data_IF_512734348453
#
_entry.id   IF_512734348453
#
_cell.length_a   1.000
_cell.length_b   1.000
_cell.length_c   1.000
_cell.angle_alpha   90.00
_cell.angle_beta   90.00
_cell.angle_gamma   90.00
#
_symmetry.space_group_name_H-M   'P 1'
#
loop_
_entity.id
_entity.type
_entity.pdbx_description
1 polymer ?
#
# COMPACT_ATOMS: atom_id res chain seq x y z
N UNK A 1 -4.52 -10.29 10.33
CA UNK A 1 -4.94 -8.83 9.03
C UNK A 1 -4.71 -9.76 7.41
N UNK A 2 -5.66 -8.93 6.65
CA UNK A 2 -5.98 -9.66 5.55
C UNK A 2 -4.65 -8.92 4.61
N UNK A 3 -3.85 -9.45 3.68
CA UNK A 3 -2.80 -8.92 2.64
C UNK A 3 -2.75 -9.90 1.80
N UNK A 4 -2.59 -8.86 0.53
CA UNK A 4 -2.13 -10.00 -1.01
C UNK A 4 -0.63 -9.85 -1.06
N UNK A 5 0.02 -11.53 -1.34
CA UNK A 5 1.24 -11.43 -1.66
C UNK A 5 1.51 -10.47 -3.03
N UNK A 6 1.89 -9.36 -3.43
CA UNK A 6 2.18 -9.31 -4.76
C UNK A 6 3.47 -9.66 -5.77
N UNK A 7 4.48 -10.37 -4.71
CA UNK A 7 5.61 -11.37 -5.31
C UNK A 7 5.53 -12.68 -4.62
N UNK A 8 6.32 -13.54 -4.99
CA UNK A 8 6.75 -14.95 -4.89
C UNK A 8 7.74 -14.84 -3.20
N UNK A 9 6.85 -15.39 -2.30
CA UNK A 9 7.37 -15.08 -0.61
C UNK A 9 8.18 -16.27 -0.51
N UNK A 10 9.01 -16.54 -0.18
CA UNK A 10 9.66 -17.59 0.53
C UNK A 10 9.63 -17.55 1.55
N UNK A 11 9.37 -18.90 2.19
CA UNK A 11 8.53 -18.71 3.76
C UNK A 11 9.65 -20.02 4.60
N UNK A 12 9.17 -19.79 5.98
CA UNK A 12 10.25 -20.62 6.99
C UNK A 12 9.23 -21.32 7.92
N UNK A 13 9.83 -22.21 8.59
CA UNK A 13 9.29 -23.13 9.89
C UNK A 13 9.16 -22.70 10.96
N UNK A 14 8.12 -22.88 11.42
CA UNK A 14 8.13 -22.12 13.26
C UNK A 14 9.22 -21.88 14.25
N UNK A 15 10.09 -22.24 13.72
CA UNK A 15 11.83 -22.50 14.48
C UNK A 15 12.59 -21.51 13.25
N UNK A 16 11.95 -20.81 12.17
CA UNK A 16 13.11 -19.88 11.65
C UNK A 16 13.39 -20.16 10.30
N UNK A 17 13.75 -21.68 9.94
CA UNK A 17 14.69 -22.22 9.09
C UNK A 17 13.97 -22.20 7.77
N UNK A 18 14.40 -21.96 6.74
CA UNK A 18 13.67 -22.46 5.25
C UNK A 18 12.56 -23.03 5.17
N UNK A 19 12.01 -23.15 4.41
CA UNK A 19 11.02 -24.55 4.07
C UNK A 19 10.82 -24.16 2.04
N UNK A 20 11.94 -24.90 2.17
CA UNK A 20 11.99 -25.04 0.64
C UNK A 20 11.14 -26.07 -0.14
N UNK A 21 10.35 -26.43 0.23
CA UNK A 21 9.17 -27.08 -0.26
C UNK A 21 7.94 -26.30 -0.38
N UNK A 22 7.95 -25.13 0.22
CA UNK A 22 6.99 -24.41 0.23
C UNK A 22 6.90 -22.79 -0.26
N UNK A 23 6.26 -21.95 -0.51
CA UNK A 23 6.13 -20.44 -0.93
C UNK A 23 4.21 -19.85 -0.88
N UNK A 24 4.55 -19.03 -0.74
CA UNK A 24 3.55 -18.17 -0.77
C UNK A 24 3.47 -17.19 -2.37
N UNK A 25 2.75 -17.87 -3.32
CA UNK A 25 2.11 -17.36 -4.81
C UNK A 25 2.09 -15.64 -4.95
N UNK A 26 2.69 -15.17 -5.70
CA UNK A 26 1.81 -13.96 -6.24
C UNK A 26 0.38 -14.30 -6.38
N UNK A 27 -0.26 -12.79 -5.73
CA UNK A 27 -1.79 -12.83 -5.69
C UNK A 27 -2.64 -13.59 -4.64
N UNK A 28 -1.59 -14.35 -4.03
CA UNK A 28 -2.52 -15.17 -2.68
C UNK A 28 -3.01 -14.34 -1.81
N UNK A 29 -4.05 -14.06 -1.18
CA UNK A 29 -4.94 -13.80 -0.20
C UNK A 29 -4.79 -14.63 0.89
N UNK A 30 -3.85 -13.53 1.76
CA UNK A 30 -3.03 -14.22 3.14
C UNK A 30 -3.79 -13.58 4.62
N UNK A 31 -4.00 -14.43 5.35
CA UNK A 31 -4.14 -13.78 6.52
C UNK A 31 -2.90 -14.14 7.33
N UNK A 32 -2.60 -12.71 7.94
CA UNK A 32 -1.11 -12.06 8.84
C UNK A 32 -1.79 -12.38 10.20
N UNK A 33 -1.19 -13.32 10.78
CA UNK A 33 -1.05 -13.28 12.69
C UNK A 33 -0.07 -11.79 12.67
N UNK A 34 -0.27 -11.90 14.04
CA UNK A 34 0.75 -11.09 15.08
C UNK A 34 2.18 -11.80 15.49
N UNK A 35 3.30 -10.95 15.14
CA UNK A 35 4.40 -10.89 15.18
C UNK A 35 4.95 -11.87 16.89
N UNK A 36 5.81 -13.19 16.24
CA UNK A 36 6.38 -13.38 17.43
C UNK A 36 7.42 -12.99 18.29
N UNK A 37 7.31 -13.75 19.44
CA UNK A 37 8.74 -13.13 20.05
C UNK A 37 9.49 -13.24 19.01
N UNK A 38 10.05 -14.33 18.65
CA UNK A 38 11.09 -14.54 17.59
C UNK A 38 11.05 -13.75 16.42
N UNK A 39 10.84 -12.61 16.31
CA UNK A 39 10.29 -11.64 15.44
C UNK A 39 10.17 -12.08 14.09
N UNK A 40 9.33 -13.71 14.22
CA UNK A 40 8.34 -14.10 12.69
C UNK A 40 6.88 -13.36 12.44
N UNK A 41 6.56 -13.45 11.48
CA UNK A 41 5.11 -13.23 11.12
C UNK A 41 4.26 -14.45 10.72
N UNK A 42 3.34 -15.19 11.22
CA UNK A 42 2.73 -16.43 10.85
C UNK A 42 1.76 -16.35 9.43
N UNK A 43 1.86 -16.59 8.59
CA UNK A 43 1.01 -16.19 7.42
C UNK A 43 0.35 -17.30 6.97
N UNK A 44 -1.01 -17.18 6.69
CA UNK A 44 -1.96 -18.15 6.62
C UNK A 44 -2.23 -18.10 5.11
N UNK A 45 -1.98 -18.60 4.23
CA UNK A 45 -2.38 -18.84 2.51
C UNK A 45 -2.34 -20.57 2.02
N UNK A 46 -3.66 -19.94 0.65
CA UNK A 46 -4.38 -20.91 0.06
C UNK A 46 -3.20 -21.83 -0.88
N UNK A 47 -3.69 -23.10 -0.34
CA UNK A 47 -2.71 -24.23 -1.66
C UNK A 47 -3.84 -25.01 -1.89
N UNK A 48 -3.44 -25.65 -3.03
CA UNK A 48 -3.84 -27.04 -3.79
C UNK A 48 -4.90 -27.68 -2.57
N UNK A 49 -4.41 -28.42 -1.32
CA UNK A 49 -4.88 -29.26 -0.37
C UNK A 49 -5.62 -28.16 1.03
N UNK A 50 -5.75 -27.20 0.49
CA UNK A 50 -6.79 -26.25 1.16
C UNK A 50 -5.61 -25.14 2.05
N UNK A 51 -5.56 -24.77 3.31
CA UNK A 51 -4.59 -23.38 4.14
C UNK A 51 -3.71 -24.37 4.27
N UNK A 52 -2.50 -23.39 4.73
CA UNK A 52 -1.19 -23.82 5.06
C UNK A 52 -1.24 -22.51 5.53
N UNK A 53 -0.08 -22.87 7.12
CA UNK A 53 0.88 -21.59 7.63
C UNK A 53 2.09 -21.35 7.67
N UNK A 54 2.96 -20.30 7.35
CA UNK A 54 4.03 -20.62 7.79
C UNK A 54 4.78 -19.01 8.16
N UNK A 55 5.77 -19.17 8.26
CA UNK A 55 6.31 -17.59 9.06
C UNK A 55 7.58 -17.02 7.82
N UNK A 56 7.72 -15.93 8.06
CA UNK A 56 8.31 -14.96 7.47
C UNK A 56 8.74 -13.94 8.44
N UNK A 57 10.16 -13.10 7.67
CA UNK A 57 10.70 -12.40 8.22
C UNK A 57 10.80 -11.22 8.05
N UNK A 58 9.99 -10.73 6.99
CA UNK A 58 9.20 -8.94 6.87
C UNK A 58 8.56 -9.32 5.96
N UNK A 59 7.50 -8.36 5.54
CA UNK A 59 6.24 -8.58 4.97
C UNK A 59 6.33 -7.20 3.65
N UNK A 60 7.48 -7.15 3.58
CA UNK A 60 7.37 -6.36 2.53
C UNK A 60 7.03 -7.00 1.16
N UNK A 61 6.99 -8.39 0.95
CA UNK A 61 6.03 -8.47 -0.27
C UNK A 61 4.85 -8.49 -0.43
N UNK A 62 4.05 -8.45 0.92
CA UNK A 62 2.84 -8.13 1.13
C UNK A 62 2.42 -6.42 0.81
N UNK A 63 0.93 -6.48 0.28
CA UNK A 63 0.46 -5.24 0.18
C UNK A 63 -1.38 -5.47 0.88
N UNK A 64 -1.96 -4.37 0.83
CA UNK A 64 -3.40 -4.27 1.33
C UNK A 64 -4.03 -3.72 0.15
N UNK A 65 -5.79 -4.48 -0.13
CA UNK A 65 -6.61 -3.92 -0.76
C UNK A 65 -7.85 -3.10 -0.19
N UNK A 66 -7.91 -1.93 -0.28
CA UNK A 66 -9.01 -1.77 0.70
C UNK A 66 -10.33 -2.42 0.02
N UNK A 67 -10.56 -2.69 -1.14
CA UNK A 67 -12.30 -3.68 -1.15
C UNK A 67 -11.99 -4.63 -0.33
N UNK A 68 -11.12 -5.27 -0.07
CA UNK A 68 -11.44 -6.09 1.46
C UNK A 68 -11.99 -6.24 2.90
N UNK A 69 -11.99 -4.47 2.79
CA UNK A 69 -12.75 -4.11 3.99
C UNK A 69 -14.06 -3.19 4.24
N UNK A 70 -14.73 -4.11 3.43
CA UNK A 70 -16.01 -2.90 3.88
C UNK A 70 -16.75 -3.20 5.18
N UNK A 71 -16.13 -4.22 6.01
CA UNK A 71 -16.69 -3.99 7.18
C UNK A 71 -16.36 -2.84 8.16
N UNK A 72 -15.38 -2.17 7.73
CA UNK A 72 -14.56 -1.60 9.34
C UNK A 72 -15.03 0.17 8.58
N UNK A 73 -15.35 0.37 9.43
CA UNK A 73 -15.96 1.42 9.83
C UNK A 73 -15.20 3.13 9.40
N UNK A 74 -15.44 3.66 8.62
CA UNK A 74 -14.26 4.84 8.41
C UNK A 74 -15.43 6.44 8.14
N UNK A 75 -15.96 6.37 9.68
CA UNK A 75 -17.15 7.35 8.99
C UNK A 75 -16.51 9.15 9.41
N UNK A 76 -16.98 10.19 8.29
CA UNK A 76 -16.65 11.56 8.84
C UNK A 76 -18.04 12.20 8.83
N UNK A 77 -18.20 13.92 9.13
CA UNK A 77 -19.10 14.19 8.74
C UNK A 77 -19.65 14.47 7.64
N UNK A 78 -20.88 14.29 7.23
CA UNK A 78 -21.33 14.02 6.18
C UNK A 78 -20.67 12.84 5.03
N UNK A 79 -20.09 11.85 5.75
CA UNK A 79 -20.28 10.51 5.35
C UNK A 79 -20.31 9.53 6.55
N UNK A 80 -21.35 9.42 7.36
CA UNK A 80 -21.27 8.60 7.99
C UNK A 80 -21.68 7.10 7.74
N UNK A 81 -21.99 6.55 6.80
CA UNK A 81 -21.94 5.39 6.43
C UNK A 81 -20.33 4.48 5.72
N UNK A 82 -19.62 5.74 5.96
CA UNK A 82 -18.11 5.57 5.47
C UNK A 82 -17.77 3.95 5.68
N UNK A 83 -16.84 3.51 5.10
CA UNK A 83 -15.70 2.62 5.27
C UNK A 83 -14.64 2.55 4.75
N UNK A 84 -13.59 1.80 5.22
CA UNK A 84 -12.33 0.96 4.56
C UNK A 84 -12.37 1.38 2.53
N UNK A 85 -13.70 0.42 2.90
CA UNK A 85 -13.65 -0.06 1.21
C UNK A 85 -13.78 1.97 0.18
N UNK A 86 -14.99 2.26 0.76
CA UNK A 86 -15.52 3.83 0.10
C UNK A 86 -14.27 4.43 0.23
N UNK A 87 -13.50 4.92 1.00
CA UNK A 87 -12.87 6.05 1.81
C UNK A 87 -11.34 5.86 2.47
N UNK A 88 -11.38 4.39 2.25
CA UNK A 88 -9.96 3.96 3.06
C UNK A 88 -8.59 4.16 2.20
N UNK A 89 -8.30 5.01 0.88
CA UNK A 89 -6.90 5.05 0.11
C UNK A 89 -6.24 5.38 0.54
N UNK A 90 -6.28 6.03 1.72
CA UNK A 90 -5.08 6.87 2.47
C UNK A 90 -4.22 5.91 3.33
N UNK A 91 -5.42 5.57 4.10
CA UNK A 91 -5.58 4.47 5.39
C UNK A 91 -4.15 3.58 4.65
N UNK A 92 -4.85 2.81 3.51
CA UNK A 92 -4.17 1.52 3.21
C UNK A 92 -3.06 1.81 2.42
N UNK A 93 -3.19 2.95 1.56
CA UNK A 93 -1.67 3.62 1.27
C UNK A 93 -0.40 3.82 2.17
N UNK A 94 -0.38 4.06 3.04
CA UNK A 94 -0.10 4.28 4.67
C UNK A 94 0.37 2.73 5.13
N UNK A 95 -0.39 1.97 5.07
CA UNK A 95 0.21 0.62 5.45
C UNK A 95 1.33 0.09 4.25
N UNK A 96 0.68 0.43 3.40
CA UNK A 96 1.66 -0.51 2.34
C UNK A 96 3.15 0.28 2.24
N UNK A 97 3.06 1.39 2.24
CA UNK A 97 4.36 2.59 2.01
C UNK A 97 5.67 2.42 3.23
N UNK A 98 4.95 2.30 4.58
CA UNK A 98 5.36 1.83 5.85
C UNK A 98 5.94 0.16 6.22
N UNK A 99 4.99 -0.69 5.03
CA UNK A 99 5.92 -2.22 5.25
C UNK A 99 6.45 -2.19 4.15
N UNK A 100 6.66 -1.15 2.87
CA UNK A 100 7.78 -1.74 2.38
C UNK A 100 9.06 -1.04 2.95
N UNK A 101 8.75 0.31 2.96
CA UNK A 101 10.01 1.09 4.24
C UNK A 101 10.87 0.07 5.41
N UNK A 102 9.83 -0.62 6.41
CA UNK A 102 10.33 -0.74 7.87
C UNK A 102 9.96 -2.63 7.65
N UNK A 103 9.60 -3.15 6.49
CA UNK A 103 9.14 -4.62 6.68
C UNK A 103 8.18 -4.81 7.80
N UNK A 104 7.71 -4.20 8.14
CA UNK A 104 6.52 -4.57 9.29
C UNK A 104 5.30 -3.71 8.69
N UNK A 105 3.98 -4.22 8.59
CA UNK A 105 2.46 -4.17 8.33
C UNK A 105 2.19 -3.97 9.57
N UNK A 106 1.53 -2.67 10.05
CA UNK A 106 0.32 -2.50 10.49
C UNK A 106 -1.25 -3.05 10.26
N UNK A 107 -1.82 -3.48 10.84
CA UNK A 107 -3.36 -3.77 10.36
C UNK A 107 -3.90 -2.39 9.73
N UNK A 108 -5.17 -2.70 9.07
CA UNK A 108 -6.36 -1.70 8.47
C UNK A 108 -6.74 -1.15 9.63
N UNK A 109 -7.18 -1.80 10.72
CA UNK A 109 -7.81 -1.35 11.66
C UNK A 109 -6.93 -0.70 12.18
N UNK A 110 -6.05 -1.02 12.62
CA UNK A 110 -5.22 -0.10 13.55
C UNK A 110 -4.67 1.43 13.07
N UNK A 111 -4.34 1.37 12.04
CA UNK A 111 -4.22 2.37 11.24
C UNK A 111 -5.67 3.75 11.11
N UNK A 112 -6.64 2.62 10.90
CA UNK A 112 -8.02 3.33 10.37
C UNK A 112 -7.84 3.86 12.29
N UNK A 113 -7.62 3.18 13.13
CA UNK A 113 -8.05 3.97 14.68
C UNK A 113 -7.30 5.13 14.67
N UNK A 114 -5.60 4.70 14.15
CA UNK A 114 -5.15 6.10 14.58
C UNK A 114 -5.52 7.22 13.61
N UNK A 115 -6.01 6.78 12.34
CA UNK A 115 -6.54 8.50 11.91
C UNK A 115 -7.60 9.02 12.25
N UNK A 116 -8.21 8.48 12.84
CA UNK A 116 -9.66 8.36 13.28
C UNK A 116 -9.45 9.60 14.80
N UNK A 117 -8.83 8.82 15.69
CA UNK A 117 -8.50 9.38 17.30
C UNK A 117 -7.12 10.59 17.02
N UNK A 118 -6.20 10.79 15.97
CA UNK A 118 -5.42 11.81 15.53
C UNK A 118 -6.34 12.98 14.52
N UNK A 119 -7.20 12.84 13.97
CA UNK A 119 -8.28 13.93 13.58
C UNK A 119 -7.93 13.86 12.23
N UNK A 120 -7.05 12.73 11.42
CA UNK A 120 -6.53 12.63 10.16
C UNK A 120 -7.36 12.20 9.54
N UNK A 121 -8.51 11.42 9.99
CA UNK A 121 -10.32 10.82 9.04
C UNK A 121 -10.54 12.66 9.18
N UNK A 122 -10.83 12.69 7.83
CA UNK A 122 -12.12 14.11 6.99
C UNK A 122 -12.45 13.61 6.09
N UNK A 123 -13.88 15.09 5.81
CA UNK A 123 -14.46 14.29 4.84
C UNK A 123 -13.87 14.41 3.64
N UNK A 124 -14.70 13.14 2.66
CA UNK A 124 -13.68 12.66 1.67
C UNK A 124 -12.72 11.90 1.61
N UNK A 125 -12.01 11.63 2.86
CA UNK A 125 -10.62 10.78 3.02
C UNK A 125 -9.61 10.69 4.45
N UNK A 126 -8.98 10.83 3.83
CA UNK A 126 -7.65 11.35 4.69
C UNK A 126 -6.51 12.06 4.49
N UNK A 127 -6.57 13.02 6.06
CA UNK A 127 -5.50 14.01 6.05
C UNK A 127 -4.08 13.63 6.15
N UNK A 128 -3.37 12.78 4.54
CA UNK A 128 -2.31 12.62 5.02
C UNK A 128 -0.78 13.56 5.55
N UNK A 129 -0.90 14.93 5.66
CA UNK A 129 0.16 15.23 6.72
C UNK A 129 0.03 14.70 8.41
N UNK A 130 -1.67 14.70 8.80
CA UNK A 130 -1.78 14.37 10.05
C UNK A 130 -1.63 12.90 10.14
N UNK A 131 -1.63 12.01 8.86
CA UNK A 131 -1.53 10.15 9.56
C UNK A 131 -0.01 10.34 9.52
N UNK A 132 0.68 10.77 8.25
CA UNK A 132 2.29 10.78 8.19
C UNK A 132 2.91 10.92 9.71
N UNK A 133 2.50 11.99 9.90
CA UNK A 133 3.27 12.66 11.19
C UNK A 133 3.28 12.08 12.31
N UNK A 134 1.98 11.23 12.16
CA UNK A 134 1.80 10.19 13.49
C UNK A 134 2.70 8.99 12.99
N UNK A 135 2.70 8.89 12.07
CA UNK A 135 3.57 7.39 11.92
C UNK A 135 5.19 7.81 11.90
N UNK A 136 5.32 9.24 11.65
CA UNK A 136 7.15 9.30 11.84
C UNK A 136 7.47 9.28 13.38
N UNK A 137 6.53 9.63 14.34
CA UNK A 137 7.08 9.85 15.94
C UNK A 137 6.39 7.86 16.23
N UNK A 138 5.83 7.19 15.69
CA UNK A 138 6.02 6.01 16.10
C UNK A 138 7.20 4.61 15.65
N UNK A 139 7.55 5.28 14.50
CA UNK A 139 8.58 3.85 13.35
C UNK A 139 9.78 5.07 13.26
N UNK A 140 10.66 4.10 13.24
CA UNK A 140 12.17 4.89 12.53
C UNK A 140 11.59 4.98 11.06
N UNK A 141 11.06 6.35 10.84
CA UNK A 141 10.80 6.40 8.97
C UNK A 141 11.12 8.18 9.13
N UNK A 142 11.75 8.65 8.08
CA UNK A 142 11.49 9.87 7.58
C UNK A 142 10.93 10.37 6.72
N UNK A 143 10.32 11.12 7.31
CA UNK A 143 9.30 11.66 5.74
C UNK A 143 9.28 12.98 5.51
N UNK A 144 9.58 13.00 3.84
CA UNK A 144 9.55 14.04 2.78
C UNK A 144 8.25 14.52 2.05
N UNK A 145 7.96 15.72 1.42
CA UNK A 145 7.30 16.22 0.59
C UNK A 145 7.72 16.68 -0.80
N UNK A 146 7.09 16.34 -1.59
CA UNK A 146 8.16 16.96 -2.87
C UNK A 146 6.48 16.69 -3.96
N UNK A 147 6.76 18.17 -4.99
CA UNK A 147 5.95 18.16 -6.08
C UNK A 147 6.88 17.96 -7.08
N UNK A 148 8.21 17.66 -6.98
CA UNK A 148 9.14 17.26 -8.24
C UNK A 148 9.22 15.74 -8.25
N UNK A 149 8.92 15.45 -9.66
CA UNK A 149 8.96 13.69 -10.42
C UNK A 149 10.67 13.50 -9.86
N UNK A 150 11.82 14.61 -10.12
CA UNK A 150 13.03 13.69 -10.45
C UNK A 150 13.38 13.56 -9.09
N UNK A 151 12.96 14.22 -7.80
CA UNK A 151 13.32 13.88 -6.46
C UNK A 151 12.21 12.71 -6.19
N UNK A 152 11.35 12.64 -6.45
CA UNK A 152 10.37 11.06 -6.22
C UNK A 152 11.26 10.35 -6.71
N UNK A 153 12.22 9.83 -8.12
CA UNK A 153 13.01 9.25 -8.88
C UNK A 153 14.24 8.82 -8.12
N UNK A 154 14.73 9.79 -7.62
CA UNK A 154 15.73 9.60 -6.89
C UNK A 154 15.94 9.06 -5.46
N UNK A 155 14.72 9.09 -4.61
CA UNK A 155 14.16 8.71 -3.72
C UNK A 155 13.69 7.41 -4.03
N UNK A 156 13.37 7.03 -4.65
CA UNK A 156 12.94 5.48 -4.94
C UNK A 156 13.97 4.51 -5.24
N UNK A 157 15.22 4.89 -6.14
CA UNK A 157 16.40 4.36 -6.52
C UNK A 157 17.20 4.54 -5.41
N UNK A 158 17.33 5.05 -4.58
CA UNK A 158 17.58 5.15 -3.05
C UNK A 158 16.89 4.33 -1.86
N UNK A 159 16.06 3.21 -2.47
CA UNK A 159 15.25 2.60 -1.66
C UNK A 159 14.26 2.89 -0.84
N UNK A 160 13.68 4.21 -0.81
CA UNK A 160 12.67 4.29 -0.29
C UNK A 160 11.15 4.04 -0.99
N UNK A 161 10.10 4.50 -0.40
CA UNK A 161 8.75 4.46 -0.90
C UNK A 161 7.97 5.51 -0.79
N UNK A 162 7.03 6.00 -1.70
CA UNK A 162 6.14 7.05 -1.67
C UNK A 162 4.89 6.91 -1.40
N UNK A 163 3.90 8.07 -1.02
CA UNK A 163 2.47 7.61 -1.09
C UNK A 163 2.17 9.25 -2.37
N UNK A 164 1.36 8.37 -3.60
CA UNK A 164 1.50 9.74 -4.84
C UNK A 164 -0.38 10.45 -4.25
N UNK A 165 -0.23 11.44 -4.99
CA UNK A 165 -2.09 11.98 -3.99
C UNK A 165 -2.59 12.54 -5.43
N UNK A 166 -3.41 11.56 -6.53
CA UNK A 166 -3.84 11.55 -7.60
C UNK A 166 -5.32 12.52 -7.63
N UNK A 167 -5.23 13.44 -8.74
CA UNK A 167 -6.47 14.51 -8.47
C UNK A 167 -7.80 14.10 -8.74
N UNK A 168 -7.95 12.72 -9.74
CA UNK A 168 -9.17 12.42 -10.15
C UNK A 168 -9.18 12.68 -11.66
N UNK A 169 -7.64 13.25 -12.72
CA UNK A 169 -8.25 13.15 -13.82
C UNK A 169 -8.48 12.14 -14.77
N UNK A 170 -9.05 11.27 -13.60
CA UNK A 170 -9.61 10.05 -14.80
C UNK A 170 -8.68 8.53 -15.51
N UNK A 171 -7.23 9.23 -14.82
CA UNK A 171 -6.01 7.84 -15.23
C UNK A 171 -5.88 7.19 -14.41
N UNK A 172 -6.06 7.11 -13.78
CA UNK A 172 -5.63 6.19 -12.25
C UNK A 172 -7.29 6.23 -11.07
N UNK A 173 -7.75 7.57 -10.99
CA UNK A 173 -9.22 7.36 -10.76
C UNK A 173 -9.99 8.22 -10.90
N UNK A 174 -11.26 8.35 -10.71
CA UNK A 174 -11.77 9.69 -11.28
C UNK A 174 -12.33 10.87 -9.93
N UNK A 175 -11.92 10.04 -8.53
CA UNK A 175 -11.81 11.19 -7.72
C UNK A 175 -10.32 11.05 -7.20
N UNK A 176 -9.88 12.31 -6.22
CA UNK A 176 -8.87 11.95 -5.52
C UNK A 176 -8.65 10.89 -4.90
N UNK A 177 -7.60 10.44 -4.84
CA UNK A 177 -7.20 9.02 -4.82
C UNK A 177 -5.41 8.94 -4.01
N UNK A 178 -4.78 8.27 -3.29
CA UNK A 178 -3.47 7.97 -2.86
C UNK A 178 -3.33 6.63 -2.96
N UNK A 179 -2.24 6.32 -3.61
CA UNK A 179 -1.80 5.02 -3.84
C UNK A 179 -0.34 5.20 -3.77
N UNK A 180 0.58 3.73 -3.32
CA UNK A 180 1.71 3.83 -2.52
C UNK A 180 2.75 3.45 -4.05
N UNK A 181 3.82 4.41 -4.64
CA UNK A 181 5.07 4.28 -5.22
C UNK A 181 5.73 3.18 -4.34
N UNK A 182 6.27 1.86 -4.81
CA UNK A 182 7.36 1.20 -4.31
C UNK A 182 8.30 1.32 -4.56
N UNK A 183 8.77 1.60 -5.65
CA UNK A 183 9.90 1.78 -6.84
C UNK A 183 9.94 1.86 -8.00
N UNK A 184 10.69 1.86 -9.42
CA UNK A 184 11.13 2.20 -10.36
C UNK A 184 11.56 0.56 -10.80
N UNK A 185 10.93 0.16 -11.92
CA UNK A 185 11.71 -1.01 -12.75
C UNK A 185 11.52 -0.84 -14.40
N UNK A 186 12.80 -0.58 -14.73
CA UNK A 186 12.53 -0.11 -16.46
C UNK A 186 11.75 0.65 -16.81
N UNK A 187 12.35 2.21 -16.08
CA UNK A 187 11.86 3.03 -16.47
C UNK A 187 10.03 3.14 -15.92
N UNK A 188 9.28 2.80 -15.72
CA UNK A 188 7.88 2.46 -15.16
C UNK A 188 7.98 2.19 -13.31
N UNK A 189 7.19 3.24 -12.94
CA UNK A 189 6.73 3.23 -11.64
C UNK A 189 6.21 2.06 -11.23
N UNK A 190 6.17 1.28 -10.27
CA UNK A 190 5.93 -0.01 -9.86
C UNK A 190 5.02 0.92 -8.43
N UNK A 191 3.68 0.86 -8.47
CA UNK A 191 2.28 1.74 -7.99
C UNK A 191 1.42 0.25 -7.54
N UNK A 192 1.39 0.11 -5.78
CA UNK A 192 0.12 -0.90 -5.16
C UNK A 192 -0.62 0.71 -5.64
N UNK A 193 -1.55 0.27 -5.96
CA UNK A 193 -3.23 1.14 -6.23
C UNK A 193 -4.07 0.10 -4.88
N UNK A 194 -4.63 0.67 -3.90
CA UNK A 194 -5.31 0.19 -2.93
C UNK A 194 -6.77 -0.24 -3.24
N UNK A 195 -6.92 0.60 -4.49
CA UNK A 195 -8.20 0.69 -5.02
C UNK A 195 -8.25 -0.38 -6.25
N UNK A 196 -7.70 -1.09 -6.66
CA UNK A 196 -6.88 -1.83 -7.42
C UNK A 196 -8.60 -3.32 -7.38
N UNK A 197 -9.02 -3.58 -8.50
CA UNK A 197 -10.06 -4.38 -8.82
C UNK A 197 -10.23 -4.91 -10.39
N UNK A 198 -10.84 -5.98 -10.99
CA UNK A 198 -10.29 -6.45 -12.35
C UNK A 198 -10.88 -5.74 -13.24
N UNK A 199 -9.86 -5.28 -14.47
CA UNK A 199 -10.58 -4.50 -15.09
C UNK A 199 -10.59 -2.88 -15.38
N UNK A 200 -9.91 -2.36 -13.65
CA UNK A 200 -10.12 -0.88 -13.73
C UNK A 200 -8.99 -0.55 -14.52
N UNK A 201 -8.15 -0.68 -15.11
CA UNK A 201 -7.30 -0.18 -15.87
C UNK A 201 -7.26 -0.74 -17.10
N UNK A 202 -8.69 -1.29 -17.57
CA UNK A 202 -8.97 -1.51 -19.03
C UNK A 202 -9.91 -0.94 -19.77
N UNK A 203 -11.01 0.02 -18.84
CA UNK A 203 -12.26 0.42 -19.41
C UNK A 203 -12.09 1.87 -20.61
N UNK A 204 -11.01 2.45 -20.58
CA UNK A 204 -10.57 3.07 -21.59
C UNK A 204 -9.33 2.79 -22.34
N UNK A 205 -9.44 3.54 -23.65
CA UNK A 205 -8.24 3.67 -24.32
C UNK A 205 -7.10 3.81 -23.52
N UNK A 206 -7.18 5.81 -22.55
CA UNK A 206 -6.23 6.48 -21.98
C UNK A 206 -5.56 5.63 -20.64
N UNK A 207 -6.43 4.47 -19.83
CA UNK A 207 -5.54 3.85 -19.08
C UNK A 207 -5.01 2.89 -19.75
N UNK A 208 -5.41 2.00 -20.47
CA UNK A 208 -5.14 0.84 -21.13
C UNK A 208 -3.22 1.66 -21.87
N UNK A 209 -3.22 2.68 -22.65
CA UNK A 209 -2.40 2.85 -22.89
C UNK A 209 -1.23 3.47 -21.91
N UNK A 210 -1.52 3.86 -20.47
CA UNK A 210 -0.79 4.51 -19.97
C UNK A 210 -0.30 3.64 -18.92
N UNK A 211 -1.03 2.50 -18.21
CA UNK A 211 -1.30 1.48 -17.49
C UNK A 211 -1.19 0.25 -17.72
N UNK A 212 -0.01 -0.56 -17.21
CA UNK A 212 -0.13 -1.90 -17.19
C UNK A 212 -0.13 -2.88 -15.79
N UNK A 213 -1.10 -3.25 -15.84
CA UNK A 213 -1.32 -4.47 -14.39
C UNK A 213 -0.72 -5.77 -14.78
N UNK A 214 -0.02 -5.88 -13.71
CA UNK A 214 0.62 -7.21 -13.48
C UNK A 214 0.33 -7.84 -11.68
N UNK A 215 -0.38 -8.65 -11.83
CA UNK A 215 -0.68 -9.13 -10.36
C UNK A 215 -1.48 -7.82 -9.68
N UNK A 216 -1.37 -7.78 -8.74
CA UNK A 216 -1.29 -6.88 -7.59
C UNK A 216 -0.67 -5.42 -7.90
N UNK A 217 -0.37 -5.37 -8.59
CA UNK A 217 0.50 -3.98 -8.94
C UNK A 217 0.25 -3.49 -10.17
N UNK A 218 0.21 -2.09 -10.61
CA UNK A 218 0.63 -1.24 -11.56
C UNK A 218 1.78 -0.66 -12.02
N UNK A 219 1.80 -0.72 -13.23
CA UNK A 219 3.03 0.27 -13.73
C UNK A 219 2.99 1.60 -14.77
N UNK A 220 3.71 2.44 -14.73
CA UNK A 220 2.88 3.64 -15.34
C UNK A 220 4.23 4.33 -15.72
N UNK A 221 4.78 5.13 -16.69
CA UNK A 221 5.30 6.19 -16.32
C UNK A 221 5.35 7.01 -15.54
N UNK A 222 6.50 7.43 -14.95
CA UNK A 222 6.78 8.82 -14.16
C UNK A 222 5.84 9.93 -14.61
N UNK A 223 6.23 10.55 -15.73
CA UNK A 223 5.23 11.21 -16.83
C UNK A 223 3.86 11.24 -16.50
N UNK A 224 3.12 9.94 -16.54
CA UNK A 224 1.55 9.61 -16.28
C UNK A 224 1.00 9.78 -15.24
N UNK A 225 1.80 9.42 -14.20
CA UNK A 225 1.35 9.48 -12.66
C UNK A 225 1.71 10.93 -12.36
N UNK A 226 3.03 11.46 -12.63
CA UNK A 226 3.26 13.30 -11.94
C UNK A 226 1.59 13.69 -13.20
N UNK A 227 1.11 13.68 -14.59
CA UNK A 227 0.53 14.59 -14.80
C UNK A 227 -1.17 14.38 -14.15
N UNK A 228 -1.58 12.98 -13.98
CA UNK A 228 -2.71 12.59 -12.91
C UNK A 228 -2.51 13.60 -11.30
N UNK A 229 -1.02 14.14 -11.12
CA UNK A 229 -0.93 14.39 -9.83
C UNK A 229 -1.09 16.05 -9.65
N UNK A 230 -1.07 16.83 -10.75
CA UNK A 230 -1.40 18.10 -11.16
C UNK A 230 -2.50 18.64 -10.54
N UNK A 231 -2.26 19.38 -9.74
CA UNK A 231 -3.30 20.25 -8.45
C UNK A 231 -3.25 19.82 -7.76
N UNK A 232 -2.93 18.78 -6.83
CA UNK A 232 -2.54 18.57 -5.52
C UNK A 232 -1.07 18.70 -5.00
N UNK A 233 -0.98 19.53 -3.71
CA UNK A 233 -0.13 19.89 -2.74
C UNK A 233 -0.23 18.96 -1.64
N UNK A 234 1.17 18.31 -0.93
CA UNK A 234 1.99 17.80 -2.16
C UNK A 234 1.56 17.13 -2.91
N UNK A 235 2.39 16.47 -4.13
CA UNK A 235 2.03 15.57 -5.26
C UNK A 235 2.19 14.14 -4.82
N UNK A 236 3.53 14.20 -3.71
CA UNK A 236 4.29 13.11 -3.58
C UNK A 236 4.95 13.40 -1.74
N UNK A 237 4.46 11.77 -1.25
CA UNK A 237 4.85 11.91 0.46
C UNK A 237 6.09 10.94 0.11
N UNK A 238 7.11 11.26 0.90
CA UNK A 238 8.63 9.99 0.62
C UNK A 238 8.69 9.94 1.86
N UNK A 239 8.73 8.42 1.51
CA UNK A 239 8.87 7.44 3.28
C UNK A 239 10.11 6.93 2.91
N UNK A 240 11.61 6.69 4.09
CA UNK A 240 12.35 6.50 3.98
C UNK A 240 12.59 5.65 5.41
N UNK A 241 13.80 4.78 5.57
CA UNK A 241 13.75 3.93 7.46
C UNK A 241 15.01 4.95 7.53
N UNK A 242 14.69 5.17 8.98
CA UNK A 242 15.80 6.25 9.93
C UNK A 242 16.98 5.02 9.80
N UNK A 243 18.19 5.20 9.67
CA UNK A 243 19.82 4.57 10.02
C UNK A 243 19.70 3.70 11.11
#
# INVERSE_FOLDING_TARGET
MKALAFDRVAVLTAKGLPDSGSYIAAGDLCQIGEKTAAGLWPVTYPTKRGQKTRWVRSLKGFLVNQNHFARISYPAKGYEKATIKSSGCGVCSAVIALGAVTGSMISVQTMRDWAVNWGARVPGGTDMNKLLRLLSGRFPIKIRQTNDRNVLLGHLRAGGAAICNVSGKGMFSTGGHFMAVLGELDGKLCIADPGLYAGKYSVNARRRANVTVSGELIFASPAALDADCVGRWPRYYLLEREG
#
